data_IF_764150698494
#
_entry.id   IF_764150698494
#
_cell.length_a   1.000
_cell.length_b   1.000
_cell.length_c   1.000
_cell.angle_alpha   90.00
_cell.angle_beta   90.00
_cell.angle_gamma   90.00
#
_symmetry.space_group_name_H-M   'P 1'
#
loop_
_entity.id
_entity.type
_entity.pdbx_description
1 polymer ?
#
# COMPACT_ATOMS: atom_id res chain seq x y z
N UNK A 1 21.39 14.21 -0.19
CA UNK A 1 20.66 12.93 0.27
C UNK A 1 20.03 12.60 1.71
N UNK A 2 19.09 12.46 2.09
CA UNK A 2 19.45 12.01 3.57
C UNK A 2 19.60 10.27 3.43
N UNK A 3 19.20 9.71 2.54
CA UNK A 3 19.09 8.73 1.99
C UNK A 3 19.73 7.75 1.07
N UNK A 4 20.78 8.32 0.41
CA UNK A 4 21.43 8.38 -0.22
C UNK A 4 21.29 8.35 -1.64
N UNK A 5 20.58 7.14 -2.35
CA UNK A 5 20.24 7.12 -3.44
C UNK A 5 18.31 7.49 -3.63
N UNK A 6 18.51 8.04 -5.09
CA UNK A 6 16.81 7.91 -5.26
C UNK A 6 16.26 7.37 -6.04
N UNK A 7 15.07 7.37 -5.71
CA UNK A 7 13.84 6.41 -5.79
C UNK A 7 13.78 6.46 -7.72
N UNK A 8 13.35 5.20 -7.53
CA UNK A 8 13.70 4.27 -9.43
C UNK A 8 12.18 4.19 -9.15
N UNK A 9 10.84 4.39 -9.56
CA UNK A 9 9.90 4.72 -10.41
C UNK A 9 9.57 3.59 -11.64
N UNK A 10 8.22 2.58 -11.14
CA UNK A 10 7.62 2.09 -12.65
C UNK A 10 6.24 2.02 -12.06
N UNK A 11 5.65 2.56 -13.37
CA UNK A 11 3.65 2.56 -13.80
C UNK A 11 3.70 1.51 -14.23
N UNK A 12 2.35 1.38 -13.52
CA UNK A 12 1.49 0.18 -14.78
C UNK A 12 -0.04 1.06 -15.11
N UNK A 13 -0.96 0.37 -16.03
CA UNK A 13 -1.90 1.23 -16.37
C UNK A 13 -2.72 0.79 -15.72
N UNK A 14 -2.85 -0.48 -15.35
CA UNK A 14 -4.08 -0.75 -14.41
C UNK A 14 -3.34 -1.74 -12.94
N UNK A 15 -4.46 -2.41 -11.82
CA UNK A 15 -3.71 -2.72 -10.93
C UNK A 15 -3.64 -4.38 -11.04
N UNK A 16 -4.38 -4.80 -12.29
CA UNK A 16 -4.37 -6.64 -12.79
C UNK A 16 -3.11 -6.40 -13.25
N UNK A 17 -2.15 -5.47 -14.11
CA UNK A 17 -0.90 -5.44 -14.88
C UNK A 17 0.12 -5.46 -13.44
N UNK A 18 -0.53 -5.01 -12.51
CA UNK A 18 0.62 -4.45 -11.35
C UNK A 18 0.73 -5.64 -10.69
N UNK A 19 -0.27 -6.45 -10.59
CA UNK A 19 -0.25 -7.71 -9.61
C UNK A 19 0.45 -8.69 -10.06
N UNK A 20 0.20 -8.89 -11.55
CA UNK A 20 0.51 -9.92 -12.74
C UNK A 20 2.07 -9.71 -12.68
N UNK A 21 2.26 -8.46 -12.78
CA UNK A 21 3.80 -7.87 -12.99
C UNK A 21 4.48 -8.63 -11.79
N UNK A 22 4.40 -8.02 -10.61
CA UNK A 22 4.62 -8.51 -9.24
C UNK A 22 5.04 -10.18 -9.54
N UNK A 23 3.99 -10.63 -9.48
CA UNK A 23 3.57 -12.11 -9.51
C UNK A 23 4.46 -13.08 -10.62
N UNK A 24 5.02 -12.72 -11.61
CA UNK A 24 6.01 -12.71 -12.67
C UNK A 24 7.45 -12.94 -12.36
N UNK A 25 7.34 -12.00 -10.87
CA UNK A 25 8.83 -11.63 -10.74
C UNK A 25 9.17 -10.54 -10.81
N UNK A 26 8.88 -9.41 -10.81
CA UNK A 26 9.06 -8.43 -11.23
C UNK A 26 9.48 -7.58 -9.47
N UNK A 27 10.27 -7.03 -9.18
CA UNK A 27 11.03 -7.02 -7.85
C UNK A 27 10.33 -5.38 -7.72
N UNK A 28 10.09 -4.76 -6.97
CA UNK A 28 9.92 -3.68 -6.13
C UNK A 28 9.63 -3.75 -4.58
N UNK A 29 10.57 -2.74 -3.96
CA UNK A 29 10.82 -2.33 -2.58
C UNK A 29 9.15 -1.69 -1.66
N UNK A 30 8.38 -1.04 -2.57
CA UNK A 30 7.03 -0.40 -2.54
C UNK A 30 6.03 -0.49 -3.52
N UNK A 31 4.89 -0.83 -3.31
CA UNK A 31 3.61 -1.38 -4.18
C UNK A 31 2.40 0.03 -3.70
N UNK A 32 1.93 0.62 -4.48
CA UNK A 32 1.10 1.51 -4.18
C UNK A 32 -0.49 1.26 -4.64
N UNK A 33 -0.86 -0.06 -4.04
CA UNK A 33 -1.93 -0.60 -4.70
C UNK A 33 -2.85 0.31 -4.16
N UNK A 34 -4.77 0.23 -5.01
CA UNK A 34 -5.55 0.91 -4.22
C UNK A 34 -6.00 -0.34 -3.13
N UNK A 35 -6.84 0.60 -1.88
CA UNK A 35 -7.27 0.24 -0.43
C UNK A 35 -7.76 -1.37 -0.62
N UNK A 36 -8.73 -1.60 -2.21
CA UNK A 36 -9.51 -2.53 -2.19
C UNK A 36 -8.50 -4.19 -2.50
N UNK A 37 -7.38 -4.12 -3.05
CA UNK A 37 -6.57 -4.76 -3.52
C UNK A 37 -5.42 -5.51 -2.51
N UNK A 38 -5.55 -4.65 -1.44
CA UNK A 38 -4.54 -4.75 0.20
C UNK A 38 -4.62 -6.56 0.64
N UNK A 39 -5.97 -7.01 0.51
CA UNK A 39 -6.47 -8.48 0.63
C UNK A 39 -5.77 -9.42 -0.08
N UNK A 40 -6.25 -9.13 -1.23
CA UNK A 40 -5.87 -10.20 -2.16
C UNK A 40 -4.30 -10.09 -2.63
N UNK A 41 -4.13 -8.84 -2.34
CA UNK A 41 -2.27 -9.17 -2.70
C UNK A 41 -1.71 -9.95 -1.24
N UNK A 42 -2.38 -9.20 -0.27
CA UNK A 42 -1.68 -10.09 1.29
C UNK A 42 -1.73 -11.50 1.53
N UNK A 43 -3.47 -11.97 0.45
CA UNK A 43 -3.47 -13.57 0.42
C UNK A 43 -2.57 -14.12 -0.63
N UNK A 44 -2.20 -13.64 -1.64
CA UNK A 44 -1.08 -13.77 -2.69
C UNK A 44 0.52 -14.37 -2.26
N UNK A 45 0.48 -13.42 -0.69
CA UNK A 45 1.88 -13.45 -0.54
C UNK A 45 2.73 -12.64 -1.20
N UNK A 46 2.36 -11.27 -1.60
CA UNK A 46 3.24 -10.37 -2.27
C UNK A 46 3.39 -9.34 -1.55
N UNK A 47 2.33 -9.21 -0.18
CA UNK A 47 3.18 -7.98 0.83
C UNK A 47 3.66 -8.93 2.16
N UNK A 48 4.40 -7.96 2.70
CA UNK A 48 5.12 -7.95 4.12
C UNK A 48 4.02 -7.18 5.38
N UNK A 49 3.86 -7.33 6.45
CA UNK A 49 3.48 -6.67 7.37
C UNK A 49 4.37 -5.23 7.51
N UNK A 50 3.70 -4.28 7.30
CA UNK A 50 4.92 -3.01 8.03
C UNK A 50 5.21 -2.77 9.53
N UNK A 51 6.74 -2.72 9.61
CA UNK A 51 7.13 -2.50 10.67
C UNK A 51 6.67 -1.05 11.24
N UNK A 52 5.46 -0.56 12.10
CA UNK A 52 5.23 0.65 12.19
C UNK A 52 5.77 1.37 13.37
N UNK A 53 6.67 0.68 14.38
CA UNK A 53 7.97 1.23 14.84
C UNK A 53 9.17 1.71 13.88
N UNK A 54 9.27 1.96 12.88
CA UNK A 54 10.50 2.56 12.41
C UNK A 54 9.69 3.52 11.14
N UNK A 55 8.23 4.10 11.37
CA UNK A 55 7.38 5.46 10.52
C UNK A 55 7.47 6.66 11.98
N UNK A 56 7.66 6.70 11.64
CA UNK A 56 7.55 8.32 12.75
C UNK A 56 6.51 8.69 12.95
N UNK A 57 5.80 9.02 11.65
CA UNK A 57 4.78 9.40 11.56
C UNK A 57 3.47 8.57 11.64
N UNK A 58 3.31 7.32 12.25
CA UNK A 58 2.27 6.40 12.28
C UNK A 58 1.18 6.73 12.84
N UNK A 59 1.69 7.61 13.99
CA UNK A 59 0.33 7.95 15.45
C UNK A 59 -0.23 9.29 14.29
N UNK A 60 0.27 9.91 12.96
CA UNK A 60 -0.21 11.24 12.72
C UNK A 60 -1.08 10.89 11.49
N UNK A 61 -1.56 9.65 11.02
CA UNK A 61 -1.91 8.93 10.12
C UNK A 61 -3.46 9.17 10.33
N UNK A 62 -4.34 9.52 9.21
CA UNK A 62 -5.76 9.53 9.22
C UNK A 62 -6.62 8.55 10.27
N UNK A 63 -7.07 9.46 11.33
CA UNK A 63 -8.06 7.67 12.38
C UNK A 63 -8.93 7.50 11.80
N UNK A 64 -9.97 8.08 10.36
CA UNK A 64 -11.14 7.63 10.17
C UNK A 64 -10.53 6.45 9.16
N UNK A 65 -9.41 6.75 8.17
CA UNK A 65 -8.87 5.46 7.41
C UNK A 65 -8.03 4.45 7.95
N UNK A 66 -7.58 4.79 9.20
CA UNK A 66 -7.18 3.92 10.15
C UNK A 66 -7.72 2.96 11.23
N UNK A 67 -8.94 3.50 10.55
CA UNK A 67 -10.37 2.54 11.53
C UNK A 67 -11.15 1.91 10.83
N UNK A 68 -10.69 1.70 9.70
CA UNK A 68 -11.38 0.95 8.49
C UNK A 68 -11.15 -0.37 8.47
N UNK A 69 -12.59 -1.17 9.09
CA UNK A 69 -12.18 -2.47 8.89
C UNK A 69 -10.93 -3.11 8.23
N UNK A 70 -10.17 -4.14 8.69
CA UNK A 70 -9.29 -4.63 7.70
C UNK A 70 -8.36 -4.31 6.29
N UNK A 71 -8.57 -2.85 6.26
CA UNK A 71 -7.55 -2.22 5.52
C UNK A 71 -6.69 -1.83 6.00
N UNK A 72 -6.13 -0.95 7.38
CA UNK A 72 -4.60 -0.22 7.34
C UNK A 72 -3.60 -1.80 8.16
N UNK A 73 -4.81 -1.73 9.37
CA UNK A 73 -4.46 -3.15 10.34
C UNK A 73 -5.45 -4.25 10.73
N UNK A 74 -5.06 -5.75 10.25
CA UNK A 74 -6.07 -6.81 10.62
C UNK A 74 -6.64 -7.09 12.20
N UNK A 75 -7.30 -7.66 12.24
CA UNK A 75 -7.40 -8.27 13.94
C UNK A 75 -6.59 -8.46 14.94
N UNK A 76 -5.10 -9.06 14.30
CA UNK A 76 -4.14 -9.76 14.98
C UNK A 76 -3.26 -8.51 15.25
N UNK A 77 -3.53 -7.30 14.84
CA UNK A 77 -3.13 -5.77 14.28
C UNK A 77 -1.40 -5.33 14.14
N UNK A 78 -1.54 -6.58 12.89
CA UNK A 78 -0.38 -6.49 12.04
C UNK A 78 -1.20 -5.43 10.78
N UNK A 79 -0.14 -4.13 10.79
CA UNK A 79 -0.08 -3.43 9.65
C UNK A 79 0.00 -3.87 8.33
N UNK A 80 -0.29 -3.85 7.44
CA UNK A 80 -0.52 -4.02 5.88
C UNK A 80 -0.70 -3.00 4.61
N UNK A 81 -0.99 -1.96 5.16
CA UNK A 81 -1.32 -0.58 4.45
C UNK A 81 -0.99 0.38 5.10
N UNK A 82 -0.17 1.50 4.66
CA UNK A 82 0.15 2.67 4.60
C UNK A 82 -1.00 3.50 3.51
N UNK A 83 -1.86 4.52 4.73
CA UNK A 83 -2.79 5.45 3.79
C UNK A 83 -1.84 6.48 3.48
N UNK A 84 -1.71 6.59 1.92
CA UNK A 84 -0.92 7.52 1.68
C UNK A 84 -1.63 8.45 0.78
N UNK A 85 -2.50 8.48 -0.25
CA UNK A 85 -3.90 9.52 -1.10
C UNK A 85 -5.22 8.73 -0.58
N UNK A 86 -6.21 9.26 -0.86
CA UNK A 86 -8.12 9.10 -1.42
C UNK A 86 -8.21 10.24 -1.63
N UNK A 87 -9.44 9.54 -2.19
CA UNK A 87 -10.15 10.00 -3.03
C UNK A 87 -11.23 9.74 -3.65
N UNK A 88 -12.59 10.39 -4.64
CA UNK A 88 -13.62 9.82 -4.47
C UNK A 88 -13.96 9.79 -6.52
N UNK A 89 -14.05 8.47 -6.76
CA UNK A 89 -14.04 8.60 -8.30
C UNK A 89 -15.47 9.85 -8.82
N UNK A 90 -15.29 10.46 -9.32
CA UNK A 90 -16.22 11.78 -9.81
C UNK A 90 -16.58 11.81 -10.99
N UNK A 91 -17.41 12.34 -11.55
CA UNK A 91 -18.24 12.92 -12.85
C UNK A 91 -17.59 14.03 -13.21
N UNK A 92 -17.13 14.41 -14.29
CA UNK A 92 -16.42 15.94 -14.96
C UNK A 92 -17.35 15.81 -15.92
N UNK A 93 -17.70 17.25 -16.42
CA UNK A 93 -18.17 17.94 -17.34
C UNK A 93 -17.99 19.05 -18.12
#
# INVERSE_FOLDING_TARGET
EKNGDSPTFAFFGDEDEAFEKIRSGFKSDLGHPCSQSVVKWREAGLLQPLDTSKITGWKDLNPGIMAMKDLATTPDGKAWFMPWDWGDTQLTY
#
